data_IF_832189946744
#
_entry.id   IF_832189946744
#
_cell.length_a   1.000
_cell.length_b   1.000
_cell.length_c   1.000
_cell.angle_alpha   90.00
_cell.angle_beta   90.00
_cell.angle_gamma   90.00
#
_symmetry.space_group_name_H-M   'P 1'
#
loop_
_entity.id
_entity.type
_entity.pdbx_description
1 polymer ?
#
# COMPACT_ATOMS: atom_id res chain seq x y z
N UNK A 1 15.48 -15.86 13.67
CA UNK A 1 14.88 -15.36 11.89
C UNK A 1 13.79 -14.50 12.10
N UNK A 2 12.51 -15.12 12.21
CA UNK A 2 11.01 -14.38 11.99
C UNK A 2 11.80 -13.09 12.32
N UNK A 3 12.13 -12.18 13.88
CA UNK A 3 12.72 -10.96 14.05
C UNK A 3 13.05 -10.24 12.95
N UNK A 4 13.84 -10.64 12.14
CA UNK A 4 14.41 -10.49 11.09
C UNK A 4 13.74 -9.86 10.05
N UNK A 5 12.73 -10.76 9.32
CA UNK A 5 11.62 -10.88 8.38
C UNK A 5 10.96 -9.71 8.54
N UNK A 6 10.53 -9.45 10.05
CA UNK A 6 9.97 -8.27 10.89
C UNK A 6 10.72 -6.72 10.91
N UNK A 7 11.68 -6.75 10.94
CA UNK A 7 12.70 -5.96 11.46
C UNK A 7 13.25 -5.12 10.45
N UNK A 8 14.00 -6.02 9.45
CA UNK A 8 15.10 -5.49 8.30
C UNK A 8 14.24 -5.19 7.08
N UNK A 9 13.18 -5.20 7.01
CA UNK A 9 12.19 -4.85 5.72
C UNK A 9 11.10 -3.44 5.49
N UNK A 10 10.84 -2.95 7.41
CA UNK A 10 10.52 -1.61 7.63
C UNK A 10 11.76 -0.86 7.15
N UNK A 11 12.77 -1.45 7.66
CA UNK A 11 14.14 0.19 8.03
C UNK A 11 14.53 -0.37 6.39
N UNK A 12 14.14 -0.75 5.32
CA UNK A 12 14.62 -0.50 4.08
C UNK A 12 13.58 0.11 3.15
N UNK A 13 12.99 0.73 3.92
CA UNK A 13 11.54 1.66 3.04
C UNK A 13 11.57 3.07 3.67
N UNK A 14 11.95 3.20 5.52
CA UNK A 14 12.03 4.59 5.85
C UNK A 14 10.53 4.67 6.95
N UNK A 15 9.84 3.08 7.42
CA UNK A 15 8.56 3.10 7.73
C UNK A 15 9.06 2.39 8.87
N UNK A 16 8.06 3.12 10.07
CA UNK A 16 7.82 2.18 11.52
C UNK A 16 7.21 1.04 11.18
N UNK A 17 7.60 -0.06 11.96
CA UNK A 17 7.16 -1.29 11.48
C UNK A 17 5.65 -1.44 12.24
N UNK A 18 5.44 -0.45 12.96
CA UNK A 18 3.67 -0.58 13.41
C UNK A 18 2.85 0.45 12.18
N UNK A 19 3.80 1.33 11.38
CA UNK A 19 2.81 1.54 10.66
C UNK A 19 2.69 0.90 9.15
N UNK A 20 3.76 0.19 8.85
CA UNK A 20 3.61 -0.43 7.43
C UNK A 20 2.66 -2.18 8.36
N UNK A 21 2.83 -2.35 9.72
CA UNK A 21 2.18 -3.74 10.14
C UNK A 21 0.77 -3.23 9.49
N UNK A 22 0.08 -2.34 10.06
CA UNK A 22 -1.24 -1.03 10.40
C UNK A 22 -1.50 -1.24 8.93
N UNK A 23 -1.06 -0.38 7.97
CA UNK A 23 -1.44 -0.28 6.27
C UNK A 23 -1.56 -1.78 6.24
N UNK A 24 -0.87 -2.77 5.99
CA UNK A 24 -0.28 -4.02 5.61
C UNK A 24 -2.33 -4.85 6.40
N UNK A 25 -1.99 -4.79 7.57
CA UNK A 25 -3.10 -5.15 8.16
C UNK A 25 -4.45 -4.48 7.70
N UNK A 26 -4.55 -3.52 7.36
CA UNK A 26 -5.88 -2.72 6.92
C UNK A 26 -6.12 -3.36 5.74
N UNK A 27 -5.24 -3.73 4.79
CA UNK A 27 -5.82 -3.95 3.53
C UNK A 27 -5.99 -5.53 3.47
N UNK A 28 -5.80 -6.55 3.88
CA UNK A 28 -5.73 -7.83 4.88
C UNK A 28 -7.44 -7.94 5.18
N UNK A 29 -7.69 -7.24 6.18
CA UNK A 29 -8.79 -7.42 7.04
C UNK A 29 -10.04 -6.94 6.10
N UNK A 30 -9.62 -5.89 5.15
CA UNK A 30 -10.92 -5.65 4.08
C UNK A 30 -10.90 -6.84 2.86
N UNK A 31 -9.72 -7.57 2.60
CA UNK A 31 -9.82 -8.70 1.80
C UNK A 31 -10.71 -9.70 1.82
N UNK A 32 -10.00 -9.87 3.49
CA UNK A 32 -10.85 -11.06 4.03
C UNK A 32 -12.60 -10.93 4.48
N UNK A 33 -12.88 -10.22 4.73
CA UNK A 33 -14.10 -9.74 4.72
C UNK A 33 -14.94 -9.64 3.35
N UNK A 34 -14.16 -8.99 2.56
CA UNK A 34 -14.65 -9.14 0.77
C UNK A 34 -14.95 -10.27 0.34
N UNK A 35 -13.93 -11.31 0.78
CA UNK A 35 -13.80 -12.59 0.29
C UNK A 35 -14.91 -13.33 0.98
N UNK A 36 -15.31 -13.39 2.23
CA UNK A 36 -16.27 -13.92 3.01
C UNK A 36 -17.92 -13.73 2.67
N UNK A 37 -17.80 -12.18 2.05
CA UNK A 37 -19.21 -11.20 1.55
C UNK A 37 -19.26 -11.98 -0.40
N UNK A 38 -18.41 -12.60 -0.59
CA UNK A 38 -18.83 -13.27 -1.98
C UNK A 38 -18.87 -14.73 -1.88
N UNK A 39 -18.25 -15.69 -0.46
CA UNK A 39 -18.98 -16.58 -0.56
C UNK A 39 -20.23 -16.94 0.13
N UNK A 40 -20.47 -15.69 0.72
CA UNK A 40 -21.74 -15.54 0.68
C UNK A 40 -22.82 -15.35 -0.18
N UNK A 41 -22.65 -14.74 -1.09
CA UNK A 41 -23.44 -14.00 -2.41
C UNK A 41 -23.50 -14.90 -2.56
N UNK A 42 -22.16 -16.14 -2.83
CA UNK A 42 -22.46 -17.37 -4.16
C UNK A 42 -23.27 -18.61 -3.40
N UNK A 43 -23.48 -18.38 -2.12
CA UNK A 43 -24.61 -19.08 -1.53
C UNK A 43 -25.96 -18.27 -1.86
N UNK A 44 -25.86 -17.39 -1.66
CA UNK A 44 -27.41 -16.31 -1.11
C UNK A 44 -27.34 -15.30 -2.34
N UNK A 45 -27.45 -15.59 -3.82
CA UNK A 45 -26.92 -14.47 -5.09
C UNK A 45 -27.44 -13.05 -4.58
N UNK A 46 -28.74 -12.96 -3.68
CA UNK A 46 -29.50 -11.39 -3.31
C UNK A 46 -28.53 -10.57 -2.34
N UNK A 47 -27.70 -11.14 -1.64
CA UNK A 47 -27.03 -10.92 -0.73
C UNK A 47 -25.09 -10.15 -1.00
N UNK A 48 -24.92 -9.26 -0.47
CA UNK A 48 -23.64 -8.48 -0.99
C UNK A 48 -23.41 -8.45 -2.35
N UNK A 49 -24.52 -8.21 -3.55
CA UNK A 49 -24.07 -8.39 -4.85
C UNK A 49 -23.20 -7.69 -5.14
N UNK A 50 -22.81 -6.30 -4.51
CA UNK A 50 -21.32 -5.23 -4.90
C UNK A 50 -20.77 -4.92 -3.45
N UNK A 51 -20.63 -5.48 -3.00
CA UNK A 51 -19.86 -5.41 -1.18
C UNK A 51 -18.11 -5.89 -2.02
N UNK A 52 -18.20 -7.19 -3.07
CA UNK A 52 -16.53 -7.91 -2.79
C UNK A 52 -16.32 -6.81 -3.97
N UNK A 53 -16.64 -6.35 -5.07
CA UNK A 53 -16.40 -5.36 -5.95
C UNK A 53 -15.91 -3.86 -5.82
N UNK A 54 -16.87 -3.44 -4.89
CA UNK A 54 -16.57 -1.89 -4.04
C UNK A 54 -15.32 -1.95 -2.79
N UNK A 55 -15.46 -3.25 -2.59
CA UNK A 55 -14.09 -3.32 -1.70
C UNK A 55 -12.99 -3.36 -2.49
N UNK A 56 -12.83 -4.12 -3.35
CA UNK A 56 -11.95 -4.28 -4.36
C UNK A 56 -11.51 -2.96 -5.12
N UNK A 57 -12.30 -2.10 -5.77
CA UNK A 57 -12.23 -0.92 -6.14
C UNK A 57 -11.61 0.31 -4.97
N UNK A 58 -12.30 -0.36 -3.60
CA UNK A 58 -12.27 0.97 -2.65
C UNK A 58 -10.25 0.54 -2.17
N UNK A 59 -9.71 -0.54 -2.64
CA UNK A 59 -8.66 -1.01 -1.78
C UNK A 59 -7.36 -0.68 -3.05
N UNK A 60 -8.07 -0.76 -4.64
CA UNK A 60 -7.57 -0.37 -6.22
C UNK A 60 -7.23 0.64 -5.82
N UNK A 61 -8.19 1.96 -5.67
CA UNK A 61 -7.98 3.00 -5.52
C UNK A 61 -6.91 4.05 -3.98
N UNK A 62 -7.12 2.98 -3.27
CA UNK A 62 -6.09 3.50 -2.15
C UNK A 62 -4.70 2.70 -2.65
N UNK A 63 -4.80 2.05 -3.42
CA UNK A 63 -2.93 1.48 -3.80
C UNK A 63 -2.35 2.76 -4.89
N UNK A 64 -3.60 2.43 -5.59
CA UNK A 64 -2.82 4.03 -6.40
C UNK A 64 -2.79 5.18 -5.72
N UNK A 65 -3.83 5.83 -5.10
CA UNK A 65 -3.25 7.54 -4.38
C UNK A 65 -2.15 6.91 -3.99
N UNK A 66 -1.62 6.13 -2.87
CA UNK A 66 -0.60 5.73 -1.94
C UNK A 66 0.91 5.67 -3.62
N UNK A 67 1.11 5.13 -4.23
CA UNK A 67 1.82 4.96 -5.33
C UNK A 67 2.11 6.34 -5.90
N UNK A 68 1.28 7.06 -5.92
CA UNK A 68 1.25 8.71 -7.09
C UNK A 68 1.76 9.26 -5.86
N UNK A 69 2.08 9.13 -4.63
CA UNK A 69 2.36 10.08 -3.56
C UNK A 69 3.94 9.86 -2.75
N UNK A 70 4.26 8.67 -3.30
CA UNK A 70 6.01 7.88 -3.20
C UNK A 70 6.34 8.99 -4.21
N UNK A 71 5.69 8.48 -5.52
CA UNK A 71 6.20 9.14 -7.03
C UNK A 71 6.70 10.24 -6.87
N UNK A 72 6.24 11.14 -6.49
CA UNK A 72 6.15 12.83 -6.24
C UNK A 72 7.17 12.92 -5.44
N UNK A 73 7.43 12.45 -4.47
CA UNK A 73 7.89 12.63 -3.10
C UNK A 73 9.72 12.76 -3.56
N UNK A 74 9.63 11.32 -4.66
CA UNK A 74 10.97 11.39 -4.94
C UNK A 74 11.42 12.25 -6.27
N UNK A 75 10.68 12.73 -6.34
CA UNK A 75 11.28 13.53 -7.90
C UNK A 75 11.47 14.84 -7.46
N UNK A 76 10.78 15.47 -6.32
CA UNK A 76 11.30 16.34 -5.68
C UNK A 76 12.77 16.82 -5.03
N UNK A 77 13.75 15.36 -4.67
CA UNK A 77 15.06 15.27 -4.46
C UNK A 77 16.47 15.08 -5.56
N UNK A 78 15.58 15.76 -6.90
CA UNK A 78 16.60 15.18 -8.50
C UNK A 78 16.91 16.59 -8.77
N UNK A 79 17.09 17.85 -8.18
CA UNK A 79 17.25 19.11 -8.95
C UNK A 79 17.83 19.76 -8.33
N UNK A 80 19.77 19.20 -8.19
CA UNK A 80 20.28 20.43 -7.52
C UNK A 80 21.63 20.22 -8.28
N UNK A 81 21.55 21.36 -9.09
CA UNK A 81 22.32 21.81 -10.61
C UNK A 81 23.93 22.15 -9.59
N UNK A 82 24.95 21.11 -10.51
CA UNK A 82 26.11 20.79 -10.14
C UNK A 82 26.84 22.41 -10.51
N UNK A 83 27.04 23.23 -10.26
CA UNK A 83 28.27 24.25 -10.42
C UNK A 83 29.45 23.17 -10.35
N UNK A 84 30.05 23.35 -11.45
CA UNK A 84 32.07 23.12 -11.44
C UNK A 84 32.62 24.16 -11.20
N UNK A 85 33.37 23.91 -10.49
CA UNK A 85 34.32 24.95 -10.45
C UNK A 85 35.45 24.29 -11.11
N UNK A 86 36.25 25.87 -11.66
CA UNK A 86 37.91 25.95 -12.08
C UNK A 86 38.22 25.30 -13.18
N UNK A 87 37.96 26.06 -14.55
CA UNK A 87 39.27 25.22 -15.47
C UNK A 87 40.23 27.09 -15.32
N UNK A 88 41.26 26.21 -15.54
CA UNK A 88 42.44 27.56 -14.92
C UNK A 88 42.75 28.02 -16.28
#
# INVERSE_FOLDING_TARGET
>A
MIKRAFTEHPASVGESYGEHLAQASSFGFAMIGAGLACLIHGLLPFLFVKTGSRCIEGLHQRMVTHRDRRQSAGASTASAPTRQPGQA
#
